data_IF_074475516312
#
_entry.id   IF_074475516312
#
_cell.length_a   1.000
_cell.length_b   1.000
_cell.length_c   1.000
_cell.angle_alpha   90.00
_cell.angle_beta   90.00
_cell.angle_gamma   90.00
#
_symmetry.space_group_name_H-M   'P 1'
#
loop_
_entity.id
_entity.type
_entity.pdbx_description
1 polymer ?
#
# COMPACT_ATOMS: atom_id res chain seq x y z
N UNK A 1 104.36 -0.60 -41.73
CA UNK A 1 103.92 -1.97 -41.46
C UNK A 1 102.47 -1.68 -42.45
N UNK A 2 102.84 -2.42 -43.83
CA UNK A 2 101.28 -2.40 -44.31
C UNK A 2 100.20 -3.56 -44.04
N UNK A 3 99.02 -3.46 -43.43
CA UNK A 3 98.41 -4.42 -42.93
C UNK A 3 98.09 -5.43 -44.34
N UNK A 4 97.84 -6.84 -43.94
CA UNK A 4 97.88 -7.93 -44.68
C UNK A 4 96.18 -7.53 -45.73
N UNK A 5 95.82 -7.65 -46.78
CA UNK A 5 94.52 -7.90 -47.56
C UNK A 5 93.90 -8.12 -46.59
N UNK A 6 93.59 -9.92 -46.13
CA UNK A 6 93.00 -10.43 -45.68
C UNK A 6 92.35 -9.66 -44.22
N UNK A 7 93.30 -8.81 -43.37
CA UNK A 7 92.63 -8.30 -42.73
C UNK A 7 92.10 -7.14 -42.73
N UNK A 8 92.30 -6.13 -44.07
CA UNK A 8 91.77 -5.28 -44.44
C UNK A 8 90.31 -5.23 -44.93
N UNK A 9 90.34 -6.63 -45.75
CA UNK A 9 88.98 -7.06 -45.66
C UNK A 9 87.52 -7.04 -44.34
N UNK A 10 88.62 -7.99 -43.82
CA UNK A 10 87.52 -8.57 -42.40
C UNK A 10 87.46 -7.22 -41.51
N UNK A 11 88.07 -6.34 -41.64
CA UNK A 11 88.05 -4.79 -40.85
C UNK A 11 86.93 -4.17 -41.58
N UNK A 12 87.13 -4.12 -43.11
CA UNK A 12 86.03 -3.66 -43.74
C UNK A 12 84.16 -4.06 -43.43
N UNK A 13 84.48 -5.54 -43.54
CA UNK A 13 83.41 -5.94 -43.32
C UNK A 13 82.60 -5.81 -41.87
N UNK A 14 83.58 -5.63 -40.47
CA UNK A 14 83.26 -5.42 -39.11
C UNK A 14 82.55 -3.80 -39.30
N UNK A 15 83.09 -2.82 -40.04
CA UNK A 15 82.56 -1.33 -40.20
C UNK A 15 81.50 -1.31 -40.50
N UNK A 16 81.03 -2.31 -41.49
CA UNK A 16 79.68 -1.87 -42.74
C UNK A 16 78.36 -2.55 -41.64
N UNK A 17 78.75 -3.88 -40.84
CA UNK A 17 78.19 -4.41 -40.29
C UNK A 17 77.86 -3.08 -38.71
N UNK A 18 78.59 -2.73 -37.80
CA UNK A 18 78.27 -1.55 -37.27
C UNK A 18 77.74 -0.55 -37.26
N UNK A 19 78.19 -0.50 -38.81
CA UNK A 19 77.04 1.00 -39.36
C UNK A 19 76.14 0.21 -39.78
N UNK A 20 75.51 -0.59 -40.09
CA UNK A 20 74.15 -1.46 -40.20
C UNK A 20 73.21 -1.28 -38.62
N UNK A 21 74.12 -1.77 -37.87
CA UNK A 21 73.98 -2.02 -36.21
C UNK A 21 73.47 -0.87 -35.52
N UNK A 22 73.76 1.03 -35.80
CA UNK A 22 73.95 1.51 -35.33
C UNK A 22 72.67 2.49 -36.05
N UNK A 23 72.69 2.00 -37.71
CA UNK A 23 71.30 2.89 -38.16
C UNK A 23 69.99 1.95 -38.01
N UNK A 24 70.19 0.87 -37.52
CA UNK A 24 69.07 0.14 -37.00
C UNK A 24 68.71 0.90 -35.36
N UNK A 25 69.50 0.39 -34.72
CA UNK A 25 69.26 1.24 -33.52
C UNK A 25 68.84 2.88 -33.18
N UNK A 26 69.33 3.50 -33.94
CA UNK A 26 68.68 5.10 -34.09
C UNK A 26 67.54 4.58 -34.53
N UNK A 27 67.20 4.08 -35.95
CA UNK A 27 65.40 3.78 -36.10
C UNK A 27 64.67 3.46 -34.92
N UNK A 28 64.89 2.64 -34.08
CA UNK A 28 64.09 2.12 -32.58
C UNK A 28 64.32 2.78 -31.88
N UNK A 29 64.94 3.70 -31.53
CA UNK A 29 65.08 4.99 -30.80
C UNK A 29 64.32 6.31 -31.20
N UNK A 30 64.15 6.50 -32.63
CA UNK A 30 63.12 6.91 -32.95
C UNK A 30 61.69 6.57 -33.12
N UNK A 31 61.71 5.63 -32.95
CA UNK A 31 60.33 4.65 -32.76
C UNK A 31 59.53 4.52 -31.08
N UNK A 32 60.76 4.20 -30.23
CA UNK A 32 60.53 4.68 -29.06
C UNK A 32 60.27 5.76 -28.23
N UNK A 33 61.21 6.57 -28.88
CA UNK A 33 60.40 8.25 -28.82
C UNK A 33 59.28 8.98 -29.58
N UNK A 34 58.72 8.23 -30.41
CA UNK A 34 57.52 8.65 -30.71
C UNK A 34 56.55 7.61 -30.03
N UNK A 35 56.64 6.50 -29.70
CA UNK A 35 55.50 5.61 -29.02
C UNK A 35 55.59 6.13 -27.36
N UNK A 36 56.69 6.94 -26.98
CA UNK A 36 56.63 7.87 -25.02
C UNK A 36 56.23 8.62 -25.15
N UNK A 37 56.25 10.03 -26.60
CA UNK A 37 55.02 10.73 -26.73
C UNK A 37 53.91 10.72 -26.88
N UNK A 38 53.41 9.70 -27.51
CA UNK A 38 51.89 9.30 -27.68
C UNK A 38 51.05 8.84 -26.75
N UNK A 39 52.01 7.87 -25.48
CA UNK A 39 51.80 7.83 -23.95
C UNK A 39 51.72 8.51 -23.67
N UNK A 40 52.68 9.67 -23.22
CA UNK A 40 52.82 10.75 -22.67
C UNK A 40 51.14 12.07 -22.48
N UNK A 41 50.90 11.66 -24.16
CA UNK A 41 49.56 12.23 -24.63
C UNK A 41 48.23 11.77 -23.70
N UNK A 42 48.64 10.35 -24.52
CA UNK A 42 47.27 9.53 -23.80
C UNK A 42 47.24 9.52 -22.38
N UNK A 43 47.92 9.67 -21.58
CA UNK A 43 48.12 9.80 -19.86
C UNK A 43 47.50 11.19 -19.77
N UNK A 44 48.10 12.56 -20.09
CA UNK A 44 47.66 13.72 -19.85
C UNK A 44 46.13 13.73 -20.27
N UNK A 45 45.25 13.01 -21.47
CA UNK A 45 43.88 13.04 -21.61
C UNK A 45 43.12 12.50 -20.04
N UNK A 46 43.79 11.10 -20.11
CA UNK A 46 43.21 10.30 -19.21
C UNK A 46 43.02 10.81 -17.81
N UNK A 47 43.70 11.81 -17.14
CA UNK A 47 43.84 12.55 -16.29
C UNK A 47 42.94 13.57 -16.17
N UNK A 48 43.03 14.46 -17.27
CA UNK A 48 41.81 15.23 -17.99
C UNK A 48 40.17 14.78 -17.45
N UNK A 49 40.10 13.71 -17.86
CA UNK A 49 39.07 12.92 -18.00
C UNK A 49 38.42 12.28 -16.57
N UNK A 50 39.67 11.83 -15.52
CA UNK A 50 39.45 11.23 -14.63
C UNK A 50 39.06 12.73 -13.46
N UNK A 51 39.45 14.58 -13.73
CA UNK A 51 39.08 15.47 -13.19
C UNK A 51 38.37 15.66 -13.41
N UNK A 52 37.64 15.59 -14.56
CA UNK A 52 36.52 15.80 -15.26
C UNK A 52 35.08 14.96 -14.50
N UNK A 53 35.62 13.49 -14.23
CA UNK A 53 34.09 12.86 -13.66
C UNK A 53 34.14 12.69 -12.36
N UNK A 54 35.37 13.14 -11.54
CA UNK A 54 35.51 13.62 -10.38
C UNK A 54 35.10 14.95 -9.64
N UNK A 55 34.75 15.71 -10.76
CA UNK A 55 34.12 16.87 -10.15
C UNK A 55 32.58 16.77 -10.50
N UNK A 56 32.36 16.37 -11.67
CA UNK A 56 30.99 15.74 -11.74
C UNK A 56 30.24 14.73 -10.60
N UNK A 57 30.87 13.72 -10.06
CA UNK A 57 30.54 13.18 -8.59
C UNK A 57 30.41 13.87 -7.88
N UNK A 58 31.30 14.76 -7.22
CA UNK A 58 31.36 15.78 -6.44
C UNK A 58 29.76 16.29 -6.52
N UNK A 59 29.36 17.22 -7.90
CA UNK A 59 27.85 17.64 -7.99
C UNK A 59 27.19 16.73 -7.56
N UNK A 60 27.20 15.84 -8.32
CA UNK A 60 25.83 14.60 -7.96
C UNK A 60 26.07 14.37 -6.46
N UNK A 61 26.66 14.37 -5.46
CA UNK A 61 27.01 14.41 -4.26
C UNK A 61 26.20 14.85 -3.24
N UNK A 62 26.24 16.24 -4.14
CA UNK A 62 25.84 17.74 -3.25
C UNK A 62 24.48 17.41 -3.57
N UNK A 63 23.96 17.51 -5.00
CA UNK A 63 22.74 17.38 -5.22
C UNK A 63 21.74 16.33 -4.90
N UNK A 64 22.40 14.77 -4.27
CA UNK A 64 21.50 13.89 -3.51
C UNK A 64 21.90 14.12 -2.14
N UNK A 65 22.35 15.17 -1.56
CA UNK A 65 22.51 15.53 -0.22
C UNK A 65 21.39 16.69 -0.29
N UNK A 66 21.12 17.46 -0.98
CA UNK A 66 20.13 18.18 -0.98
C UNK A 66 18.85 17.79 -0.66
N UNK A 67 18.74 17.02 -2.08
CA UNK A 67 17.41 16.22 -2.08
C UNK A 67 17.02 15.43 -1.04
N UNK A 68 18.28 15.08 -0.46
CA UNK A 68 17.66 13.68 0.81
C UNK A 68 17.22 15.06 2.23
N UNK A 69 17.60 16.39 2.57
CA UNK A 69 17.63 17.10 3.40
C UNK A 69 15.74 17.50 3.07
N UNK A 70 15.75 18.10 1.86
CA UNK A 70 13.92 18.22 1.34
C UNK A 70 12.97 17.10 1.56
N UNK A 71 13.58 16.23 1.56
CA UNK A 71 12.27 15.09 1.28
C UNK A 71 12.28 14.50 3.37
N UNK A 72 13.64 15.23 4.07
CA UNK A 72 13.34 15.22 5.51
C UNK A 72 12.34 16.07 6.02
N UNK A 73 12.44 17.16 5.68
CA UNK A 73 11.69 18.53 5.55
C UNK A 73 9.79 18.32 5.35
N UNK A 74 9.93 17.15 4.59
CA UNK A 74 8.49 16.83 3.63
C UNK A 74 8.07 15.91 4.60
N UNK A 75 9.06 15.14 4.88
CA UNK A 75 8.71 14.13 6.01
C UNK A 75 7.67 14.28 7.36
N UNK A 76 8.45 15.37 7.62
CA UNK A 76 8.20 16.10 9.46
C UNK A 76 6.90 17.00 8.84
N UNK A 77 6.95 17.74 7.79
CA UNK A 77 5.14 18.33 7.62
C UNK A 77 4.41 17.11 7.21
N UNK A 78 4.78 16.26 6.31
CA UNK A 78 3.57 15.06 6.95
C UNK A 78 3.33 14.71 8.22
N UNK A 79 3.71 14.68 9.09
CA UNK A 79 4.06 14.00 10.43
C UNK A 79 2.72 15.08 10.95
N UNK A 80 3.18 16.24 11.18
CA UNK A 80 2.59 17.39 11.68
C UNK A 80 1.09 17.54 10.90
N UNK A 81 1.04 17.32 9.49
CA UNK A 81 -0.57 17.12 8.54
C UNK A 81 -1.21 16.21 9.33
N UNK A 82 -0.69 15.42 9.67
CA UNK A 82 -1.15 13.80 10.56
C UNK A 82 -1.73 14.17 11.73
N UNK A 83 -1.21 14.89 12.25
CA UNK A 83 -1.63 15.17 14.04
C UNK A 83 -2.10 16.00 13.52
N UNK A 84 -2.45 17.08 12.96
CA UNK A 84 -3.59 18.09 12.80
C UNK A 84 -5.23 17.15 12.41
N UNK A 85 -5.10 16.42 11.59
CA UNK A 85 -5.95 15.45 11.04
C UNK A 85 -6.58 15.13 12.09
N UNK A 86 -5.90 14.27 13.08
CA UNK A 86 -6.52 13.37 14.12
C UNK A 86 -6.83 14.48 15.33
N UNK A 87 -6.46 15.30 15.52
CA UNK A 87 -6.93 16.60 16.67
C UNK A 87 -8.22 17.31 15.48
N UNK A 88 -8.67 17.28 14.03
CA UNK A 88 -9.87 17.88 13.85
C UNK A 88 -10.84 16.97 13.57
N UNK A 89 -10.23 15.61 13.59
CA UNK A 89 -11.09 14.25 13.88
C UNK A 89 -11.84 14.10 15.25
N UNK A 90 -10.93 14.32 16.13
CA UNK A 90 -11.56 14.35 17.91
C UNK A 90 -12.26 15.55 17.76
N UNK A 91 -12.39 17.03 17.38
CA UNK A 91 -13.21 17.59 17.56
C UNK A 91 -14.32 18.02 16.79
N UNK A 92 -14.40 16.99 15.38
CA UNK A 92 -15.47 16.72 15.20
C UNK A 92 -16.36 15.38 15.60
N UNK A 93 -15.80 14.46 16.33
CA UNK A 93 -16.38 13.62 17.16
C UNK A 93 -17.01 14.66 18.14
N UNK A 94 -16.67 15.54 18.84
CA UNK A 94 -16.49 16.64 20.03
C UNK A 94 -17.93 17.46 19.47
N UNK A 95 -17.84 17.72 18.66
CA UNK A 95 -19.01 18.46 18.07
C UNK A 95 -20.28 17.63 17.59
N UNK A 96 -20.06 16.39 17.17
CA UNK A 96 -21.36 15.44 16.76
C UNK A 96 -21.79 15.27 18.17
N UNK A 97 -20.91 14.67 19.55
CA UNK A 97 -21.05 15.24 20.57
C UNK A 97 -22.21 16.11 21.41
N UNK A 98 -22.13 17.32 20.67
CA UNK A 98 -22.23 18.30 21.27
C UNK A 98 -23.84 18.43 20.72
N UNK A 99 -23.94 18.50 19.08
CA UNK A 99 -25.31 18.86 18.69
C UNK A 99 -25.92 17.50 19.52
N UNK A 100 -25.66 16.48 19.54
CA UNK A 100 -26.24 15.51 20.19
C UNK A 100 -26.99 16.05 21.66
N UNK A 101 -25.84 16.54 22.39
CA UNK A 101 -26.24 17.08 23.75
C UNK A 101 -27.64 17.94 23.32
N UNK A 102 -27.62 18.96 22.27
CA UNK A 102 -28.64 20.61 22.96
C UNK A 102 -29.87 19.12 21.65
N UNK A 103 -30.07 18.51 20.94
CA UNK A 103 -30.93 18.00 20.31
C UNK A 103 -31.11 17.10 21.49
N UNK A 104 -30.98 16.43 22.49
CA UNK A 104 -31.51 16.23 23.66
C UNK A 104 -32.33 16.91 24.70
N UNK A 105 -31.54 18.22 24.53
CA UNK A 105 -32.00 19.62 25.16
C UNK A 105 -33.23 19.87 24.95
N UNK A 106 -33.07 20.09 23.45
CA UNK A 106 -34.62 20.62 23.05
C UNK A 106 -36.21 20.70 22.63
N UNK A 107 -35.84 19.14 23.20
CA UNK A 107 -37.20 18.58 23.01
C UNK A 107 -37.49 17.59 24.37
N UNK A 108 -37.73 18.54 25.21
CA UNK A 108 -39.11 18.15 26.03
C UNK A 108 -40.57 17.40 25.39
N UNK A 109 -40.41 16.95 24.47
CA UNK A 109 -41.78 16.52 23.83
C UNK A 109 -41.60 16.29 22.66
N UNK A 110 -41.73 15.13 22.02
CA UNK A 110 -42.29 14.45 20.59
C UNK A 110 -41.47 14.57 19.68
N UNK A 111 -40.37 13.46 19.83
CA UNK A 111 -40.14 12.28 18.50
C UNK A 111 -39.51 11.08 19.27
N UNK A 112 -39.66 9.78 18.66
CA UNK A 112 -39.99 8.46 19.16
C UNK A 112 -38.32 8.48 19.72
N UNK A 113 -38.34 7.43 20.27
CA UNK A 113 -37.43 6.84 21.44
C UNK A 113 -36.07 6.21 19.94
N UNK A 114 -36.19 6.41 18.56
CA UNK A 114 -35.50 5.86 17.80
C UNK A 114 -34.04 5.76 17.62
N UNK A 115 -33.50 6.89 17.53
CA UNK A 115 -32.50 7.53 16.59
C UNK A 115 -31.41 7.33 18.03
N UNK A 116 -31.48 7.75 19.24
CA UNK A 116 -30.68 6.76 20.44
C UNK A 116 -30.87 6.18 21.08
N UNK A 117 -32.08 4.94 20.52
CA UNK A 117 -31.78 3.65 20.56
C UNK A 117 -30.88 3.29 19.18
N UNK A 118 -31.20 3.19 18.01
CA UNK A 118 -30.12 2.80 16.64
C UNK A 118 -29.36 3.01 17.62
N UNK A 119 -28.75 4.01 17.62
CA UNK A 119 -27.32 4.39 17.93
C UNK A 119 -26.43 3.79 19.55
N UNK A 120 -26.99 3.17 19.93
CA UNK A 120 -27.17 2.36 21.49
C UNK A 120 -26.72 1.04 20.33
N UNK A 121 -28.00 0.55 20.07
CA UNK A 121 -27.71 -0.61 19.25
C UNK A 121 -27.04 -1.21 18.21
N UNK A 122 -25.99 -0.26 17.36
CA UNK A 122 -25.28 -0.11 16.32
C UNK A 122 -24.07 -0.90 17.35
N UNK A 123 -23.79 -1.84 17.31
CA UNK A 123 -22.02 -2.27 18.47
C UNK A 123 -21.18 -2.30 17.07
N UNK A 124 -20.70 -1.43 16.38
CA UNK A 124 -19.15 -1.74 15.81
C UNK A 124 -18.00 -2.17 16.64
N UNK A 125 -17.11 -3.27 16.19
CA UNK A 125 -16.00 -3.62 16.56
C UNK A 125 -15.13 -2.41 16.23
N UNK A 126 -13.42 -2.14 16.84
CA UNK A 126 -12.78 -1.71 16.74
C UNK A 126 -12.20 -2.49 15.18
N UNK A 127 -12.17 -3.42 15.06
CA UNK A 127 -11.11 -4.51 14.07
C UNK A 127 -11.97 -3.85 12.27
N UNK A 128 -11.34 -2.83 12.32
CA UNK A 128 -11.84 -2.21 10.54
C UNK A 128 -11.38 -3.29 9.44
N UNK A 129 -10.72 -4.08 9.76
CA UNK A 129 -10.21 -4.75 8.47
C UNK A 129 -11.46 -5.90 8.21
N UNK A 130 -12.34 -6.23 9.34
CA UNK A 130 -13.65 -6.97 8.71
C UNK A 130 -14.69 -6.34 8.67
N UNK A 131 -14.74 -4.94 8.17
CA UNK A 131 -15.89 -4.45 7.80
C UNK A 131 -15.79 -3.56 6.19
N UNK A 132 -16.87 -4.32 5.65
CA UNK A 132 -16.89 -4.65 3.95
C UNK A 132 -18.23 -3.98 3.68
N UNK A 133 -18.33 -2.05 3.16
CA UNK A 133 -18.82 -1.64 2.51
C UNK A 133 -20.04 -1.83 1.13
N UNK A 134 -21.65 -2.17 1.39
CA UNK A 134 -22.06 -2.01 0.06
C UNK A 134 -22.71 -0.89 -0.27
N UNK A 135 -22.18 -0.69 -0.87
CA UNK A 135 -22.56 1.18 -2.18
C UNK A 135 -22.32 2.15 -0.95
N UNK A 136 -20.99 1.48 -0.01
CA UNK A 136 -20.50 2.41 1.12
C UNK A 136 -19.03 2.52 0.44
N UNK A 137 -17.89 3.46 0.41
CA UNK A 137 -16.25 3.49 -0.37
C UNK A 137 -16.01 3.35 0.82
N UNK A 138 -15.30 1.77 0.67
CA UNK A 138 -13.78 1.53 1.61
C UNK A 138 -13.17 2.51 2.53
N UNK A 139 -13.08 3.13 1.80
CA UNK A 139 -11.64 4.05 2.62
C UNK A 139 -12.65 5.44 3.68
N UNK A 140 -13.86 5.17 3.45
CA UNK A 140 -14.97 6.21 4.27
C UNK A 140 -14.66 5.06 5.74
N UNK A 141 -14.93 3.79 5.72
CA UNK A 141 -15.27 3.20 6.84
C UNK A 141 -13.88 2.95 7.38
N UNK A 142 -12.49 2.91 6.90
CA UNK A 142 -11.61 2.81 7.37
C UNK A 142 -11.10 4.23 8.00
N UNK A 143 -11.28 5.05 7.56
CA UNK A 143 -10.97 6.89 8.01
C UNK A 143 -11.82 7.01 8.73
N UNK A 144 -12.92 6.87 9.35
CA UNK A 144 -13.88 7.67 10.25
C UNK A 144 -13.90 6.73 11.51
N UNK A 145 -14.62 7.60 12.60
CA UNK A 145 -14.65 7.00 13.53
C UNK A 145 -16.09 6.10 13.56
N UNK A 146 -15.79 5.31 14.67
CA UNK A 146 -17.40 4.39 14.93
C UNK A 146 -18.20 5.07 14.88
N UNK A 147 -18.62 6.62 15.28
CA UNK A 147 -19.49 7.16 15.65
C UNK A 147 -19.96 7.45 14.58
N UNK A 148 -19.09 8.49 13.95
CA UNK A 148 -19.47 8.93 12.11
C UNK A 148 -19.61 7.97 11.40
N UNK A 149 -19.63 6.65 11.61
CA UNK A 149 -20.21 5.42 10.39
C UNK A 149 -21.35 5.30 11.21
N UNK A 150 -21.83 5.14 12.51
CA UNK A 150 -23.19 5.02 13.19
C UNK A 150 -23.91 6.24 12.52
N UNK A 151 -23.70 7.86 12.52
CA UNK A 151 -24.15 8.34 11.51
C UNK A 151 -24.67 8.56 10.42
N UNK A 152 -23.46 7.83 9.77
CA UNK A 152 -23.80 7.32 8.93
C UNK A 152 -25.02 6.74 8.03
N UNK A 153 -24.68 5.56 8.70
CA UNK A 153 -25.78 4.63 8.69
C UNK A 153 -27.56 5.70 8.93
N UNK A 154 -27.64 5.45 10.29
CA UNK A 154 -28.64 6.61 10.64
C UNK A 154 -29.30 7.76 9.64
N UNK A 155 -28.31 8.61 9.07
CA UNK A 155 -28.47 9.31 8.22
C UNK A 155 -28.79 8.75 6.55
N UNK A 156 -28.45 7.60 6.07
CA UNK A 156 -29.05 6.91 5.25
C UNK A 156 -29.91 6.18 5.10
N UNK A 157 -30.65 6.21 6.38
CA UNK A 157 -31.92 5.41 6.96
C UNK A 157 -31.59 3.72 7.35
N UNK A 158 -30.61 3.37 7.25
CA UNK A 158 -29.70 1.82 7.41
C UNK A 158 -30.77 1.40 8.69
N UNK A 159 -31.38 1.03 8.85
CA UNK A 159 -32.16 0.87 10.00
C UNK A 159 -32.40 -0.89 10.42
N UNK A 160 -32.33 -1.60 9.58
CA UNK A 160 -32.25 -3.11 8.79
C UNK A 160 -30.93 -3.40 10.22
N UNK A 161 -30.86 -4.38 11.49
CA UNK A 161 -29.54 -5.43 11.31
C UNK A 161 -30.27 -6.09 11.53
N UNK A 162 -29.46 -7.54 10.74
CA UNK A 162 -29.41 -9.11 10.80
C UNK A 162 -28.07 -9.34 11.01
N UNK A 163 -28.08 -10.96 11.39
CA UNK A 163 -27.13 -11.52 12.10
C UNK A 163 -27.19 -12.98 11.23
N UNK A 164 -26.35 -13.66 10.94
CA UNK A 164 -26.58 -14.87 10.37
C UNK A 164 -24.93 -15.82 10.46
N UNK A 165 -24.90 -17.09 10.89
CA UNK A 165 -23.78 -17.68 11.44
C UNK A 165 -23.62 -18.31 10.56
N UNK A 166 -22.31 -17.90 9.99
CA UNK A 166 -21.32 -19.15 8.93
C UNK A 166 -21.35 -20.65 9.76
N UNK A 167 -22.09 -21.40 8.87
CA UNK A 167 -22.17 -22.59 8.89
C UNK A 167 -21.51 -23.39 7.96
N UNK A 168 -20.72 -24.31 8.38
CA UNK A 168 -20.00 -25.08 7.56
C UNK A 168 -18.85 -24.62 6.75
N UNK A 169 -18.20 -23.08 6.70
CA UNK A 169 -17.04 -22.71 6.65
C UNK A 169 -15.82 -23.38 6.81
N UNK A 170 -14.74 -23.79 6.24
CA UNK A 170 -13.55 -24.10 7.21
C UNK A 170 -12.61 -22.65 7.10
N UNK A 171 -13.00 -21.48 8.07
CA UNK A 171 -12.16 -20.64 8.60
C UNK A 171 -10.71 -20.98 9.44
N UNK A 172 -10.24 -20.78 8.77
CA UNK A 172 -8.77 -21.28 9.41
C UNK A 172 -7.74 -19.84 10.05
N UNK A 173 -7.93 -18.54 9.26
CA UNK A 173 -7.48 -17.26 9.76
C UNK A 173 -8.48 -16.39 9.61
N UNK A 174 -7.64 -15.01 9.98
CA UNK A 174 -8.04 -13.90 9.70
C UNK A 174 -8.59 -13.31 8.24
N UNK A 175 -7.76 -13.58 7.66
CA UNK A 175 -8.09 -13.62 6.18
C UNK A 175 -8.84 -14.19 5.45
N UNK A 176 -9.43 -15.27 5.99
CA UNK A 176 -10.46 -16.41 5.24
C UNK A 176 -11.89 -15.49 5.81
N UNK A 177 -11.65 -14.65 7.24
CA UNK A 177 -12.99 -14.15 7.27
C UNK A 177 -12.83 -13.09 6.72
N UNK A 178 -12.20 -12.34 6.64
CA UNK A 178 -12.38 -11.07 5.83
C UNK A 178 -12.44 -11.01 4.31
N UNK A 179 -12.37 -12.55 3.44
CA UNK A 179 -12.81 -12.99 2.32
C UNK A 179 -13.93 -13.76 2.38
N UNK A 180 -14.44 -13.67 3.41
CA UNK A 180 -16.02 -14.43 3.81
C UNK A 180 -16.68 -13.24 3.55
N UNK A 181 -16.04 -11.94 4.07
CA UNK A 181 -17.00 -10.66 4.76
C UNK A 181 -16.99 -9.88 3.34
N UNK A 182 -15.71 -9.64 2.41
CA UNK A 182 -15.77 -8.85 1.79
C UNK A 182 -16.81 -9.88 0.17
N UNK A 183 -16.39 -11.18 -0.04
CA UNK A 183 -17.13 -12.02 -0.87
C UNK A 183 -18.78 -11.69 -0.47
N UNK A 184 -19.17 -11.88 0.22
CA UNK A 184 -20.67 -11.81 0.65
C UNK A 184 -21.29 -10.12 0.73
N UNK A 185 -20.42 -9.23 0.48
CA UNK A 185 -21.01 -8.00 0.93
C UNK A 185 -20.74 -7.55 -0.89
N UNK A 186 -20.34 -7.89 -1.58
CA UNK A 186 -19.69 -8.30 -2.80
C UNK A 186 -21.25 -9.10 -3.88
N UNK A 187 -21.41 -10.13 -3.13
CA UNK A 187 -22.46 -10.74 -3.58
C UNK A 187 -23.89 -9.64 -3.30
N UNK A 188 -24.29 -9.64 -2.37
CA UNK A 188 -25.43 -8.89 -2.15
C UNK A 188 -25.35 -7.20 -2.79
N UNK A 189 -24.25 -6.46 -3.29
CA UNK A 189 -24.08 -5.43 -3.68
C UNK A 189 -24.36 -5.74 -5.49
N UNK A 190 -23.81 -6.99 -5.98
CA UNK A 190 -24.38 -7.00 -7.27
C UNK A 190 -25.68 -7.66 -7.60
N UNK A 191 -25.94 -8.71 -6.97
CA UNK A 191 -26.91 -9.27 -6.62
C UNK A 191 -28.39 -8.25 -6.57
N UNK A 192 -27.92 -6.77 -5.47
CA UNK A 192 -29.36 -6.07 -5.31
C UNK A 192 -29.02 -5.11 -6.57
N UNK A 193 -28.03 -5.06 -6.92
CA UNK A 193 -28.08 -4.12 -8.59
C UNK A 193 -28.63 -4.67 -9.58
N UNK A 194 -28.74 -5.94 -9.86
CA UNK A 194 -29.39 -6.84 -11.04
C UNK A 194 -30.90 -7.13 -10.40
N UNK A 195 -31.33 -6.51 -9.27
CA UNK A 195 -33.06 -6.71 -8.89
C UNK A 195 -33.55 -4.79 -8.93
N UNK A 196 -32.68 -4.27 -9.52
CA UNK A 196 -32.78 -2.79 -9.30
C UNK A 196 -32.87 -2.19 -7.83
N UNK A 197 -32.93 -2.63 -6.89
CA UNK A 197 -32.37 -2.12 -5.15
C UNK A 197 -31.91 -1.41 -5.30
N UNK A 198 -31.59 -0.52 -4.58
CA UNK A 198 -31.07 0.50 -4.22
C UNK A 198 -30.21 0.40 -2.53
N UNK A 199 -29.24 -0.98 -2.58
CA UNK A 199 -29.22 -1.44 -1.31
C UNK A 199 -28.18 -0.42 -0.47
N UNK A 200 -27.64 0.20 1.00
CA UNK A 200 -26.59 0.53 1.34
C UNK A 200 -26.85 0.08 2.57
N UNK A 201 -25.57 -0.03 3.03
CA UNK A 201 -25.22 -0.48 4.26
C UNK A 201 -23.94 -1.25 4.72
N UNK A 202 -23.50 -1.99 5.41
CA UNK A 202 -22.15 -3.02 5.42
C UNK A 202 -22.76 -3.66 6.02
N UNK A 203 -21.39 -5.01 5.99
CA UNK A 203 -21.35 -6.04 7.05
C UNK A 203 -20.35 -5.93 8.11
N UNK A 204 -20.44 -6.43 8.53
CA UNK A 204 -18.89 -6.91 9.72
C UNK A 204 -19.30 -8.35 9.54
N UNK A 205 -17.87 -8.50 9.73
CA UNK A 205 -17.92 -10.03 10.39
C UNK A 205 -16.85 -10.35 12.05
N UNK A 206 -17.65 -10.84 12.98
CA UNK A 206 -17.06 -11.52 14.06
C UNK A 206 -16.49 -12.95 14.14
N UNK A 207 -15.41 -12.75 14.45
CA UNK A 207 -14.44 -14.11 14.62
C UNK A 207 -15.47 -15.07 15.38
N UNK A 208 -15.11 -16.18 15.12
CA UNK A 208 -15.24 -17.75 15.81
C UNK A 208 -15.24 -17.43 17.15
N UNK A 209 -15.35 -17.54 18.57
CA UNK A 209 -14.97 -18.07 19.75
C UNK A 209 -14.71 -19.50 19.75
N UNK A 210 -14.30 -20.22 20.35
CA UNK A 210 -14.16 -21.67 21.10
C UNK A 210 -15.53 -22.51 21.36
N UNK A 211 -16.60 -21.82 20.89
CA UNK A 211 -18.13 -22.80 21.27
C UNK A 211 -18.60 -21.85 20.29
N UNK A 212 -18.97 -20.54 19.58
CA UNK A 212 -19.24 -20.31 18.52
C UNK A 212 -19.10 -20.36 17.17
N UNK A 213 -19.77 -19.78 16.18
CA UNK A 213 -19.24 -19.58 15.05
C UNK A 213 -19.11 -18.41 14.65
N UNK A 214 -18.73 -18.35 13.26
CA UNK A 214 -18.08 -16.68 13.11
C UNK A 214 -19.87 -15.98 12.79
N UNK A 215 -19.95 -14.83 13.00
CA UNK A 215 -20.95 -14.16 13.09
C UNK A 215 -21.17 -13.11 11.55
N UNK A 216 -22.05 -12.85 10.49
CA UNK A 216 -22.11 -12.16 10.17
C UNK A 216 -23.36 -11.15 10.43
N UNK A 217 -22.76 -9.63 10.64
CA UNK A 217 -23.50 -8.78 11.25
C UNK A 217 -23.82 -8.16 9.89
N UNK A 218 -24.88 -7.83 9.03
CA UNK A 218 -25.94 -6.78 8.30
C UNK A 218 -26.49 -5.47 9.22
N UNK A 219 -25.90 -4.24 8.50
CA UNK A 219 -26.48 -3.36 8.96
C UNK A 219 -26.74 -2.41 7.64
N UNK A 220 -28.12 -1.74 7.59
CA UNK A 220 -28.00 -1.54 6.29
C UNK A 220 -30.20 -0.98 5.81
N UNK A 221 -30.07 -0.79 4.66
CA UNK A 221 -31.81 -0.21 3.99
C UNK A 221 -32.39 -0.97 3.78
N UNK A 222 -32.15 -2.27 3.48
CA UNK A 222 -32.86 -3.82 3.32
C UNK A 222 -32.52 -4.67 3.80
N UNK A 223 -33.56 -5.31 4.11
CA UNK A 223 -32.90 -6.89 4.97
C UNK A 223 -32.41 -7.78 3.57
N UNK A 224 -31.39 -8.44 4.18
CA UNK A 224 -30.36 -9.32 3.43
C UNK A 224 -30.84 -10.62 3.67
N UNK A 225 -31.92 -11.41 4.36
CA UNK A 225 -31.99 -12.74 4.68
C UNK A 225 -32.02 -13.68 2.88
N UNK A 226 -32.33 -13.19 2.04
CA UNK A 226 -32.35 -13.65 0.75
C UNK A 226 -31.35 -13.93 0.15
N UNK A 227 -30.55 -12.91 0.10
CA UNK A 227 -29.17 -12.86 -0.17
C UNK A 227 -28.11 -14.15 0.56
N UNK A 228 -28.44 -13.97 1.63
CA UNK A 228 -27.34 -14.56 2.47
C UNK A 228 -27.82 -16.51 2.17
N UNK A 229 -29.05 -16.69 2.29
CA UNK A 229 -29.49 -18.25 2.13
C UNK A 229 -28.99 -18.74 0.67
N UNK A 230 -28.79 -17.77 -0.28
CA UNK A 230 -28.60 -17.95 -1.50
C UNK A 230 -26.73 -17.74 -1.37
N UNK A 231 -26.46 -17.20 -0.81
CA UNK A 231 -24.99 -17.17 -0.60
C UNK A 231 -24.09 -18.49 -0.57
N UNK A 232 -25.40 -18.35 0.71
CA UNK A 232 -24.61 -20.06 1.45
C UNK A 232 -24.91 -21.20 0.49
N UNK A 233 -25.82 -21.52 0.07
CA UNK A 233 -26.69 -22.49 -1.02
C UNK A 233 -25.21 -21.94 -1.98
N UNK A 234 -24.89 -21.05 -2.62
CA UNK A 234 -23.32 -21.52 -3.84
C UNK A 234 -22.27 -21.98 -3.08
N UNK A 235 -21.80 -21.22 -2.14
CA UNK A 235 -20.72 -21.40 -1.68
C UNK A 235 -20.81 -22.72 -0.52
N UNK A 236 -21.59 -23.20 -0.27
CA UNK A 236 -21.60 -24.83 0.49
C UNK A 236 -22.24 -26.13 -0.30
N UNK A 237 -22.16 -25.41 -1.64
CA UNK A 237 -22.91 -27.01 -2.34
C UNK A 237 -24.22 -27.22 -2.20
N UNK A 238 -24.53 -27.22 -0.95
CA UNK A 238 -26.19 -27.81 -0.08
C UNK A 238 -27.02 -27.45 -1.05
N UNK A 239 -28.44 -28.81 -1.36
CA UNK A 239 -29.34 -28.56 -1.75
C UNK A 239 -30.16 -27.83 -0.59
N UNK A 240 -31.51 -27.37 -1.70
CA UNK A 240 -32.42 -26.16 0.13
C UNK A 240 -32.95 -27.17 1.14
N UNK A 241 -32.00 -26.56 2.03
CA UNK A 241 -33.03 -26.33 3.39
C UNK A 241 -33.17 -25.05 4.40
N UNK A 242 -34.21 -24.72 4.61
CA UNK A 242 -34.15 -23.39 4.98
C UNK A 242 -33.61 -23.00 6.46
N UNK A 243 -33.03 -21.89 6.44
CA UNK A 243 -32.22 -21.82 7.34
C UNK A 243 -32.83 -21.44 8.46
N UNK A 244 -32.31 -21.93 10.21
CA UNK A 244 -32.70 -21.94 11.11
C UNK A 244 -33.28 -20.30 11.85
N UNK A 245 -34.06 -20.19 11.78
CA UNK A 245 -34.27 -18.45 12.46
C UNK A 245 -34.25 -19.04 13.81
N UNK A 246 -33.36 -17.78 14.84
CA UNK A 246 -33.19 -17.92 16.14
C UNK A 246 -34.07 -16.65 16.67
N UNK A 247 -35.04 -16.76 17.18
CA UNK A 247 -35.80 -15.55 17.71
C UNK A 247 -35.32 -14.78 19.03
N UNK A 248 -34.97 -13.86 19.26
CA UNK A 248 -34.54 -13.36 20.15
C UNK A 248 -36.03 -12.53 20.65
N UNK A 249 -36.20 -13.38 21.91
CA UNK A 249 -38.07 -13.44 22.63
C UNK A 249 -37.22 -11.98 23.22
N UNK A 250 -38.42 -10.94 23.36
CA UNK A 250 -38.97 -9.81 23.65
C UNK A 250 -39.64 -10.07 25.36
N UNK A 251 -38.61 -10.34 26.37
CA UNK A 251 -39.33 -10.58 27.56
C UNK A 251 -40.15 -9.39 28.03
N UNK A 252 -41.62 -9.29 27.69
CA UNK A 252 -42.10 -8.75 28.26
C UNK A 252 -43.09 -9.62 29.32
N UNK A 253 -42.93 -9.63 30.44
CA UNK A 253 -44.01 -9.80 31.48
C UNK A 253 -43.91 -8.97 32.94
N UNK A 254 -45.19 -8.24 33.37
CA UNK A 254 -45.59 -7.68 34.37
C UNK A 254 -44.55 -6.39 34.80
#
# INVERSE_FOLDING_TARGET
MAIKPKEQNYLLSISEELKHANEKLKKENLDLKSENLHLQTELDLAIKKIQSMKNYTLELEAEINNTKVEIEQKNVALEQVNEDIDRFSSQVDELIGLIMGLEMEKQEGVYPQSSMEFLQDVELQNDKDLIFGINIKQEFLQNNSANTIKYYLFACECKIRESFEVINLQIRSKEDLALVGEAFAQYVRVASLSKGESLQGFVEILPATILDNPIIRYYGSVSVTDYFDEFVRVYSHQPKTKATQTPLSVGAET
#
